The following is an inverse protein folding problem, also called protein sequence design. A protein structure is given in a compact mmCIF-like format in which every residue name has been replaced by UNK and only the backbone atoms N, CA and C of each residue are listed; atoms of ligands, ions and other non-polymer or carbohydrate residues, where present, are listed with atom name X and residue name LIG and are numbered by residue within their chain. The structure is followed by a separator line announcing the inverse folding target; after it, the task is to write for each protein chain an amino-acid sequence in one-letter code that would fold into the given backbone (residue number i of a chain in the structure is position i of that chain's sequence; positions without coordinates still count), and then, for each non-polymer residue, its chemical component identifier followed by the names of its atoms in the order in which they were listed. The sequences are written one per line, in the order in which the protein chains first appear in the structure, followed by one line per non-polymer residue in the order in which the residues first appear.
data_IF_725774866632
#
_entry.id   IF_725774866632
#
_cell.length_a   1.000
_cell.length_b   1.000
_cell.length_c   1.000
_cell.angle_alpha   90.00
_cell.angle_beta   90.00
_cell.angle_gamma   90.00
#
_symmetry.space_group_name_H-M   'P 1'
#
loop_
_entity.id
_entity.type
_entity.pdbx_description
1 polymer ?
#
# COMPACT_ATOMS: atom_id res chain seq x y z
N UNK A 1 8.20 6.89 -21.54
CA UNK A 1 6.55 7.70 -20.40
C UNK A 1 6.24 6.69 -19.18
N UNK A 2 5.14 6.11 -20.18
CA UNK A 2 3.87 5.09 -19.30
C UNK A 2 5.05 3.46 -18.73
N UNK A 3 6.11 3.18 -19.55
CA UNK A 3 6.62 2.28 -18.76
C UNK A 3 7.58 2.60 -17.57
N UNK A 4 7.96 3.36 -17.19
CA UNK A 4 9.00 4.19 -16.25
C UNK A 4 8.04 4.36 -14.98
N UNK A 5 6.89 4.52 -15.92
CA UNK A 5 5.88 5.35 -14.47
C UNK A 5 5.47 3.43 -13.51
N UNK A 6 5.72 2.63 -14.62
CA UNK A 6 4.61 1.22 -14.07
C UNK A 6 5.96 0.37 -13.18
N UNK A 7 7.75 0.77 -13.68
CA UNK A 7 8.49 0.08 -13.25
C UNK A 7 8.90 0.68 -12.05
N UNK A 8 8.41 2.01 -11.53
CA UNK A 8 9.15 2.72 -10.30
C UNK A 8 7.51 2.78 -9.33
N UNK A 9 6.59 2.51 -9.97
CA UNK A 9 5.52 1.90 -9.08
C UNK A 9 5.65 0.96 -8.53
N UNK A 10 6.07 -0.50 -9.39
CA UNK A 10 6.34 -1.71 -9.15
C UNK A 10 7.23 -2.03 -8.14
N UNK A 11 8.53 -1.36 -8.10
CA UNK A 11 9.34 -0.86 -6.85
C UNK A 11 8.89 -0.57 -5.81
N UNK A 12 8.08 0.80 -5.79
CA UNK A 12 7.88 1.14 -4.43
C UNK A 12 6.92 0.15 -3.65
N UNK A 13 5.66 -0.52 -4.73
CA UNK A 13 4.93 -1.77 -4.00
C UNK A 13 5.86 -2.87 -3.58
N UNK A 14 6.43 -2.99 -4.39
CA UNK A 14 7.61 -4.17 -3.15
C UNK A 14 8.31 -3.44 -2.23
N UNK A 15 8.79 -2.61 -2.12
CA UNK A 15 8.97 -2.10 -0.92
C UNK A 15 8.20 -1.85 -0.04
N UNK A 16 7.31 -0.94 0.30
CA UNK A 16 5.99 -1.16 0.83
C UNK A 16 5.52 -2.63 1.37
N UNK A 17 5.50 -3.70 0.43
CA UNK A 17 5.41 -5.24 1.25
C UNK A 17 6.68 -5.33 2.03
N UNK A 18 7.63 -5.21 1.72
CA UNK A 18 9.00 -5.82 2.73
C UNK A 18 8.78 -4.69 3.85
N UNK A 19 8.33 -3.57 3.57
CA UNK A 19 7.90 -2.63 5.24
C UNK A 19 7.23 -3.09 5.73
N UNK A 20 6.06 -3.67 5.46
CA UNK A 20 5.03 -4.41 6.21
C UNK A 20 5.29 -5.11 7.03
N UNK A 21 5.84 -6.26 6.05
CA UNK A 21 6.31 -7.58 6.55
C UNK A 21 7.48 -7.15 7.66
N UNK A 22 8.30 -6.75 7.92
CA UNK A 22 9.23 -6.04 9.19
C UNK A 22 8.78 -5.50 10.35
N UNK A 23 7.12 -4.65 9.82
CA UNK A 23 6.42 -3.57 10.66
C UNK A 23 6.75 -4.40 12.29
N UNK A 24 6.81 -4.04 13.20
CA UNK A 24 6.41 -4.16 14.75
C UNK A 24 4.94 -4.05 15.31
N UNK A 25 3.91 -4.93 14.91
CA UNK A 25 2.61 -4.43 14.79
C UNK A 25 2.08 -5.66 14.92
N UNK A 26 0.75 -5.88 15.33
CA UNK A 26 0.20 -7.03 15.48
C UNK A 26 -0.53 -7.45 14.31
N UNK A 27 -0.72 -8.47 14.44
CA UNK A 27 -0.90 -9.50 13.16
C UNK A 27 -2.30 -9.08 12.23
N UNK A 28 -3.00 -9.03 13.17
CA UNK A 28 -4.42 -8.45 12.52
C UNK A 28 -3.71 -6.51 11.46
N UNK A 29 -3.27 -5.90 11.64
CA UNK A 29 -3.03 -4.96 11.18
C UNK A 29 -1.75 -5.39 10.33
N UNK A 30 -0.89 -6.09 10.33
CA UNK A 30 -0.25 -6.27 8.95
C UNK A 30 -0.91 -7.33 8.16
N UNK A 31 -2.01 -8.12 8.39
CA UNK A 31 -2.77 -8.25 7.29
C UNK A 31 -3.82 -7.69 6.93
N UNK A 32 -4.50 -6.14 7.41
CA UNK A 32 -5.43 -5.33 7.05
C UNK A 32 -4.38 -4.55 5.31
N UNK A 33 -3.02 -4.19 6.13
CA UNK A 33 -1.91 -3.58 5.26
C UNK A 33 -1.47 -4.26 3.88
N UNK A 34 -1.65 -5.63 4.33
CA UNK A 34 -0.76 -6.33 3.45
C UNK A 34 -2.36 -6.41 2.31
N UNK A 35 -3.85 -6.83 2.79
CA UNK A 35 -4.54 -6.90 1.78
C UNK A 35 -4.97 -5.51 0.72
N UNK A 36 -4.47 -4.28 1.55
CA UNK A 36 -4.79 -2.95 0.50
C UNK A 36 -3.69 -3.09 -0.55
N UNK A 37 -2.47 -3.32 0.30
CA UNK A 37 -1.41 -3.43 -0.82
C UNK A 37 -1.74 -4.29 -1.97
N UNK A 38 -2.55 -5.49 -2.20
CA UNK A 38 -2.80 -6.78 -2.32
C UNK A 38 -3.80 -5.69 -3.76
N UNK A 39 -5.00 -5.07 -2.92
CA UNK A 39 -6.01 -4.01 -4.28
C UNK A 39 -4.79 -2.89 -4.71
N UNK A 40 -4.07 -2.22 -4.36
CA UNK A 40 -3.08 -1.16 -5.34
C UNK A 40 -2.42 -1.92 -5.94
N UNK A 41 -1.86 -3.38 -6.04
CA UNK A 41 -1.30 -3.61 -6.94
C UNK A 41 -2.03 -4.64 -8.16
N UNK A 42 -3.51 -4.55 -8.09
CA UNK A 42 -4.35 -5.04 -8.66
C UNK A 42 -5.12 -3.84 -9.62
N UNK A 43 -4.98 -2.52 -8.70
CA UNK A 43 -5.50 -0.87 -9.34
C UNK A 43 -4.80 -0.39 -10.28
N UNK A 44 -3.07 -1.08 -10.03
CA UNK A 44 -2.13 -0.27 -10.67
C UNK A 44 -2.05 -0.38 -12.25
N UNK A 45 -2.79 -1.94 -12.44
CA UNK A 45 -2.37 -2.53 -13.74
C UNK A 45 -3.90 -1.83 -14.76
N UNK A 46 -4.62 -0.78 -13.99
CA UNK A 46 -5.99 -0.75 -14.25
C UNK A 46 -5.35 0.73 -14.17
N UNK A 47 -5.04 1.77 -13.49
CA UNK A 47 -4.28 2.95 -13.70
C UNK A 47 -3.58 3.31 -12.97
N UNK A 48 -2.12 3.62 -13.31
CA UNK A 48 -0.61 3.47 -12.64
C UNK A 48 -0.70 4.88 -11.65
N UNK A 49 -1.37 6.20 -12.25
CA UNK A 49 -1.58 7.31 -11.66
C UNK A 49 -2.18 7.58 -10.07
N UNK A 50 -3.11 6.56 -10.23
CA UNK A 50 -4.30 6.73 -9.12
C UNK A 50 -3.95 5.81 -8.04
N UNK A 51 -3.39 4.73 -8.84
CA UNK A 51 -2.35 3.36 -7.63
C UNK A 51 -1.24 4.38 -6.95
N UNK A 52 -0.42 4.92 -7.47
CA UNK A 52 0.56 5.83 -6.96
C UNK A 52 0.36 6.54 -6.11
N UNK A 53 -0.59 7.47 -6.04
CA UNK A 53 -1.18 8.40 -5.42
C UNK A 53 -1.70 7.36 -3.90
N UNK A 54 -2.19 6.57 -3.87
CA UNK A 54 -2.65 5.63 -3.25
C UNK A 54 -1.33 5.17 -2.06
N UNK A 55 -0.83 4.53 -3.14
CA UNK A 55 0.46 4.39 -2.52
C UNK A 55 1.00 5.29 -1.91
N UNK A 56 1.24 6.76 -2.00
CA UNK A 56 1.88 7.92 -1.40
C UNK A 56 1.57 7.83 0.24
N UNK A 57 -0.49 7.70 -0.08
CA UNK A 57 -1.21 8.05 1.23
C UNK A 57 -0.97 6.86 1.84
N UNK A 58 -0.83 5.93 1.37
CA UNK A 58 -0.51 4.76 2.70
C UNK A 58 0.79 4.67 2.91
N UNK A 59 1.90 5.44 2.17
CA UNK A 59 3.53 4.96 2.54
C UNK A 59 3.56 5.75 4.29
N UNK A 60 2.77 7.35 4.04
CA UNK A 60 2.56 8.30 4.69
C UNK A 60 2.15 8.24 5.78
N UNK A 61 1.20 7.10 6.10
CA UNK A 61 0.50 6.90 6.53
C UNK A 61 1.63 6.00 7.87
N UNK A 62 2.12 4.89 7.28
CA UNK A 62 2.97 3.98 7.72
C UNK A 62 4.30 4.64 8.36
N UNK A 63 4.86 5.72 7.83
CA UNK A 63 6.07 6.35 7.93
C UNK A 63 5.48 7.24 9.77
N UNK A 64 4.21 7.81 9.70
CA UNK A 64 3.71 8.65 10.57
C UNK A 64 2.89 7.37 11.69
N UNK A 65 3.50 6.23 11.55
CA UNK A 65 3.15 5.20 12.87
C UNK A 65 1.41 5.14 12.98
N UNK A 66 0.65 5.76 11.78
CA UNK A 66 -0.83 5.57 11.98
C UNK A 66 -1.30 3.82 10.92
N UNK A 67 -1.16 3.16 12.08
CA UNK A 67 -1.46 1.68 11.83
C UNK A 67 -3.39 1.57 11.49
N UNK A 68 -3.91 0.60 10.55
CA UNK A 68 -5.29 0.87 10.48
C UNK A 68 -6.05 -0.38 11.77
N UNK A 69 -7.11 0.27 12.17
CA UNK A 69 -7.15 0.38 13.66
C UNK A 69 -8.49 -1.07 13.76
N UNK A 70 -8.69 -1.66 14.59
CA UNK A 70 -9.41 -2.79 14.81
C UNK A 70 -10.99 -2.02 14.76
N UNK A 71 -11.83 -2.53 13.80
CA UNK A 71 -13.03 -2.09 12.99
C UNK A 71 -13.42 -0.82 11.93
N UNK A 72 -12.47 -0.58 11.84
CA UNK A 72 -12.12 0.33 10.56
C UNK A 72 -11.85 -0.14 9.25
N UNK A 73 -13.53 -1.18 8.91
CA UNK A 73 -13.65 -1.72 7.87
C UNK A 73 -13.06 -0.74 6.39
N UNK A 74 -12.58 -1.05 5.23
CA UNK A 74 -12.04 -0.57 4.04
C UNK A 74 -12.60 0.14 3.30
N UNK A 75 -13.19 1.02 3.68
CA UNK A 75 -14.87 1.94 3.24
C UNK A 75 -13.85 3.03 1.89
N UNK A 76 -12.55 2.89 1.65
CA UNK A 76 -11.92 3.68 0.68
C UNK A 76 -11.00 3.14 -0.02
N UNK A 77 -11.60 1.61 -1.04
CA UNK A 77 -10.83 1.00 -1.43
C UNK A 77 -11.12 1.14 -2.92
#
# INVERSE_FOLDING_TARGET
MSDELYGELAERLRNAHRRVARLDAPEDQKARLTRRLIALTDASKRDARRASARLDALVADLDAGRLPVAGAEDERL
#
